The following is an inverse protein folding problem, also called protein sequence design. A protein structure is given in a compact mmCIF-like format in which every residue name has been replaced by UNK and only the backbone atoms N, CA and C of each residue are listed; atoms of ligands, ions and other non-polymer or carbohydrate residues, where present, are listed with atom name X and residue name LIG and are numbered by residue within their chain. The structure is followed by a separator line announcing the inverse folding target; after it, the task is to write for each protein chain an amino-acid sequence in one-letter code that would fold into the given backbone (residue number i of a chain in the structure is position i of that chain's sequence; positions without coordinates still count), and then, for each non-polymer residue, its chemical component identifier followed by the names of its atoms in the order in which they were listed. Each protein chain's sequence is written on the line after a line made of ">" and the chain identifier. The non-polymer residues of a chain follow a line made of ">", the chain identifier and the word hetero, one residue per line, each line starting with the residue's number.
data_IF_667308469737
#
_entry.id   IF_667308469737
#
_cell.length_a   1.000
_cell.length_b   1.000
_cell.length_c   1.000
_cell.angle_alpha   90.00
_cell.angle_beta   90.00
_cell.angle_gamma   90.00
#
_symmetry.space_group_name_H-M   'P 1'
#
loop_
_entity.id
_entity.type
_entity.pdbx_description
1 polymer ?
#
# COMPACT_ATOMS: atom_id res chain seq x y z
N UNK A 1 -15.08 -21.22 -4.75
CA UNK A 1 -13.47 -20.00 -5.09
C UNK A 1 -14.21 -18.68 -3.92
N UNK A 2 -13.54 -18.50 -3.31
CA UNK A 2 -13.67 -16.62 -3.02
C UNK A 2 -12.97 -16.05 -3.82
N UNK A 3 -13.28 -15.52 -4.38
CA UNK A 3 -12.41 -14.36 -5.22
C UNK A 3 -11.81 -13.27 -3.93
N UNK A 4 -10.66 -13.05 -3.98
CA UNK A 4 -9.20 -12.11 -3.35
C UNK A 4 -9.90 -11.20 -4.01
N UNK A 5 -10.29 -10.09 -3.49
CA UNK A 5 -10.64 -8.60 -3.76
C UNK A 5 -9.35 -8.09 -3.67
N UNK A 6 -9.23 -6.73 -4.38
CA UNK A 6 -7.93 -5.86 -5.03
C UNK A 6 -7.41 -5.51 -3.06
N UNK A 7 -8.50 -5.32 -2.58
CA UNK A 7 -8.03 -4.77 -0.83
C UNK A 7 -7.27 -5.80 0.19
N UNK A 8 -7.57 -6.63 -0.56
CA UNK A 8 -6.94 -8.36 0.59
C UNK A 8 -6.26 -8.66 -0.12
N UNK A 9 -5.63 -8.68 -1.13
CA UNK A 9 -4.50 -8.65 -1.95
C UNK A 9 -2.96 -7.78 -1.44
N UNK A 10 -3.86 -6.03 -1.74
CA UNK A 10 -3.18 -5.66 -1.03
C UNK A 10 -2.58 -5.43 0.37
N UNK A 11 -3.45 -6.11 1.16
CA UNK A 11 -3.31 -5.81 2.94
C UNK A 11 -1.98 -7.06 3.20
N UNK A 12 -2.12 -8.44 2.07
CA UNK A 12 -1.47 -9.50 2.90
C UNK A 12 -0.45 -8.96 2.23
N UNK A 13 0.18 -8.07 0.80
CA UNK A 13 1.62 -8.01 0.61
C UNK A 13 1.95 -6.99 1.40
N UNK A 14 1.15 -5.88 1.80
CA UNK A 14 1.85 -4.49 2.95
C UNK A 14 2.38 -5.69 4.38
N UNK A 15 1.38 -6.57 4.46
CA UNK A 15 1.94 -6.79 6.04
C UNK A 15 2.97 -8.25 5.79
N UNK A 16 3.33 -8.57 4.36
CA UNK A 16 4.11 -9.48 4.03
C UNK A 16 5.66 -9.04 4.38
N UNK A 17 5.63 -7.67 3.40
CA UNK A 17 6.54 -6.87 2.60
C UNK A 17 6.78 -5.28 3.25
N UNK A 18 6.21 -4.84 3.64
CA UNK A 18 6.08 -3.66 3.86
C UNK A 18 6.28 -3.38 5.67
N UNK A 19 5.93 -3.70 6.35
CA UNK A 19 5.54 -3.99 7.93
C UNK A 19 6.85 -4.44 8.24
N UNK A 20 7.53 -3.50 9.51
CA UNK A 20 8.69 -3.50 9.57
C UNK A 20 8.40 -3.08 11.32
N UNK A 21 8.58 -4.06 12.15
CA UNK A 21 8.16 -4.16 13.45
C UNK A 21 9.45 -4.53 14.24
N UNK A 22 9.29 -2.93 14.93
CA UNK A 22 10.55 -2.59 16.07
C UNK A 22 10.84 -1.00 16.28
N UNK A 23 11.73 -0.53 17.36
CA UNK A 23 11.56 0.88 17.34
C UNK A 23 12.39 1.30 15.87
N UNK A 24 11.53 2.19 15.34
CA UNK A 24 12.12 3.10 14.42
C UNK A 24 12.06 4.51 14.81
N UNK A 25 13.29 5.52 14.15
CA UNK A 25 13.25 7.04 13.82
C UNK A 25 12.22 7.60 12.27
N UNK A 26 11.52 7.75 12.78
CA UNK A 26 10.77 8.53 11.73
C UNK A 26 11.88 9.77 10.62
N UNK A 27 11.58 10.00 9.93
CA UNK A 27 11.89 11.23 9.43
C UNK A 27 11.86 12.91 9.62
N UNK A 28 10.68 12.57 10.94
CA UNK A 28 10.34 13.71 11.89
C UNK A 28 11.31 13.82 13.18
N UNK A 29 12.34 12.79 13.14
CA UNK A 29 12.79 12.24 14.39
C UNK A 29 11.96 12.18 15.33
N UNK A 30 10.85 12.11 15.03
CA UNK A 30 9.79 10.89 15.91
C UNK A 30 9.94 9.17 16.51
N UNK A 31 9.98 8.57 17.30
CA UNK A 31 9.78 6.94 17.45
C UNK A 31 8.50 6.91 17.36
N UNK A 32 9.15 5.48 16.78
CA UNK A 32 7.86 4.64 16.61
C UNK A 32 7.91 2.91 16.95
N UNK A 33 6.78 2.62 17.32
CA UNK A 33 7.38 0.84 17.49
C UNK A 33 7.36 0.29 16.15
N UNK A 34 6.92 0.51 14.93
CA UNK A 34 6.82 -0.07 13.81
C UNK A 34 6.67 0.85 12.27
N UNK A 35 7.10 0.68 11.33
CA UNK A 35 7.14 1.37 10.34
C UNK A 35 6.66 0.86 8.84
N UNK A 36 6.03 1.22 8.09
CA UNK A 36 5.44 0.93 6.80
C UNK A 36 5.90 1.53 5.86
N UNK A 37 7.14 0.66 4.86
CA UNK A 37 7.81 1.04 3.89
C UNK A 37 6.64 0.85 2.56
N UNK A 38 5.35 1.21 2.41
CA UNK A 38 4.94 0.56 1.34
C UNK A 38 5.71 0.24 -0.30
N UNK A 39 7.06 1.37 -0.12
CA UNK A 39 7.86 0.89 -1.54
C UNK A 39 7.80 -0.62 -1.64
N UNK A 40 8.49 -1.24 -0.80
CA UNK A 40 8.64 -2.85 -0.63
C UNK A 40 8.02 -3.84 -0.85
N UNK A 41 6.42 -3.17 -0.89
CA UNK A 41 5.39 -4.26 -1.38
C UNK A 41 4.82 -3.77 -2.74
N UNK A 42 4.51 -1.90 -2.85
CA UNK A 42 4.35 -1.36 -4.16
C UNK A 42 5.19 -2.02 -5.98
N UNK A 43 6.41 -1.72 -5.59
CA UNK A 43 7.15 -2.35 -6.32
C UNK A 43 7.20 -3.96 -6.94
N UNK A 44 6.22 -4.63 -6.42
CA UNK A 44 6.24 -6.00 -6.74
C UNK A 44 4.93 -6.42 -7.58
N UNK A 45 4.84 -7.12 -8.73
CA UNK A 45 3.06 -7.17 -9.34
C UNK A 45 1.83 -7.24 -8.82
N UNK A 46 1.80 -7.91 -7.69
CA UNK A 46 0.63 -8.60 -6.76
C UNK A 46 -0.47 -7.06 -6.51
N UNK A 47 1.13 -6.39 -5.93
CA UNK A 47 0.55 -5.46 -5.14
C UNK A 47 0.42 -4.33 -5.72
N UNK A 48 1.43 -4.36 -6.47
CA UNK A 48 1.29 -2.86 -8.20
C UNK A 48 0.23 -2.77 -8.46
N UNK A 49 -0.81 -4.37 -8.87
CA UNK A 49 -2.31 -4.23 -9.26
C UNK A 49 -3.20 -3.39 -8.55
N UNK A 50 -2.93 -4.58 -7.36
CA UNK A 50 -4.10 -3.90 -6.40
C UNK A 50 -4.30 -2.76 -6.23
N UNK A 51 -3.14 -1.95 -5.84
CA UNK A 51 -3.57 -1.30 -5.34
C UNK A 51 -3.83 0.46 -6.65
N UNK A 52 -3.12 -0.27 -8.02
CA UNK A 52 -3.90 0.30 -8.73
C UNK A 52 -5.15 0.30 -9.10
N UNK A 53 -5.83 -0.50 -9.32
CA UNK A 53 -7.61 -0.97 -9.23
C UNK A 53 -8.27 0.06 -7.71
N UNK A 54 -7.62 -0.09 -6.95
CA UNK A 54 -7.55 0.65 -5.46
C UNK A 54 -8.14 2.17 -6.06
N UNK A 55 -6.54 2.88 -6.60
CA UNK A 55 -6.63 4.12 -6.88
C UNK A 55 -7.58 4.40 -8.51
N UNK A 56 -7.61 3.47 -9.04
CA UNK A 56 -8.56 3.88 -10.18
C UNK A 56 -9.77 3.96 -9.56
N UNK A 57 -10.26 2.89 -8.95
CA UNK A 57 -11.76 3.21 -8.31
C UNK A 57 -11.82 4.54 -7.03
N UNK A 58 -11.18 5.06 -6.65
CA UNK A 58 -11.11 6.36 -5.89
C UNK A 58 -11.20 7.79 -6.90
N UNK A 59 -10.41 7.36 -8.14
CA UNK A 59 -10.24 8.61 -9.18
C UNK A 59 -11.29 8.47 -9.95
N UNK A 60 -11.54 7.36 -10.44
CA UNK A 60 -12.96 7.55 -10.63
C UNK A 60 -14.41 8.29 -10.16
N UNK A 61 -14.52 7.73 -8.74
CA UNK A 61 -15.00 8.40 -7.40
C UNK A 61 -15.01 10.04 -7.35
N UNK A 62 -13.73 10.61 -7.52
CA UNK A 62 -14.02 12.18 -7.85
C UNK A 62 -13.34 12.46 -8.71
N UNK A 63 -13.99 11.81 -10.07
CA UNK A 63 -13.98 12.64 -11.41
C UNK A 63 -12.46 12.93 -11.50
N UNK A 64 -11.54 12.77 -11.01
CA UNK A 64 -9.98 12.62 -11.12
C UNK A 64 -9.32 12.68 -12.80
N UNK A 65 -8.71 14.00 -13.26
CA UNK A 65 -8.69 13.67 -14.58
C UNK A 65 -7.24 12.83 -14.75
N UNK A 66 -6.55 12.96 -13.53
CA UNK A 66 -4.87 12.06 -13.68
C UNK A 66 -4.62 12.21 -12.19
N UNK A 67 -3.47 11.32 -11.84
CA UNK A 67 -3.40 10.46 -11.06
C UNK A 67 -1.68 10.71 -11.36
N UNK A 68 -0.90 11.50 -9.59
CA UNK A 68 0.54 11.35 -9.79
C UNK A 68 1.04 11.95 -8.50
N UNK A 69 2.37 11.87 -7.98
CA UNK A 69 2.88 12.49 -6.85
C UNK A 69 4.42 11.66 -6.57
#
# INVERSE_FOLDING_TARGET
>A
MIETTARELLLAELREHALVIGEVTLSSGRKADYYVDAKRALLRPAAYRAAGELIAAEAAERQAAAVGG
#
